data_IF_143153406381
#
_entry.id   IF_143153406381
#
_cell.length_a   1.000
_cell.length_b   1.000
_cell.length_c   1.000
_cell.angle_alpha   90.00
_cell.angle_beta   90.00
_cell.angle_gamma   90.00
#
_symmetry.space_group_name_H-M   'P 1'
#
loop_
_entity.id
_entity.type
_entity.pdbx_description
1 polymer ?
#
# COMPACT_ATOMS: atom_id res chain seq x y z
N UNK A 1 28.26 25.09 -39.99
CA UNK A 1 29.11 24.64 -38.83
C UNK A 1 27.44 25.53 -37.81
N UNK A 2 26.47 25.32 -37.45
CA UNK A 2 25.43 26.02 -36.28
C UNK A 2 25.44 24.82 -35.51
N UNK A 3 25.91 25.70 -34.07
CA UNK A 3 25.57 24.35 -32.59
C UNK A 3 24.67 25.16 -31.92
N UNK A 4 24.13 24.79 -30.84
CA UNK A 4 23.18 25.55 -29.46
C UNK A 4 21.37 25.26 -30.04
N UNK A 5 21.08 24.46 -30.69
CA UNK A 5 19.07 23.98 -29.98
C UNK A 5 19.04 23.74 -28.85
N UNK A 6 19.58 22.89 -28.26
CA UNK A 6 19.70 22.42 -26.83
C UNK A 6 19.05 23.23 -25.49
N UNK A 7 19.61 24.34 -25.28
CA UNK A 7 19.53 25.51 -24.51
C UNK A 7 18.22 25.67 -24.51
N UNK A 8 17.20 25.88 -25.58
CA UNK A 8 15.81 26.38 -25.44
C UNK A 8 14.42 25.25 -25.13
N UNK A 9 15.03 24.13 -25.28
CA UNK A 9 14.75 23.14 -24.65
C UNK A 9 14.47 22.55 -23.38
N UNK A 10 16.18 22.75 -22.86
CA UNK A 10 16.30 22.73 -21.03
C UNK A 10 15.19 23.85 -20.30
N UNK A 11 15.35 25.43 -21.07
CA UNK A 11 14.46 26.04 -20.31
C UNK A 11 12.66 26.11 -20.87
N UNK A 12 12.72 25.62 -21.61
CA UNK A 12 11.34 25.43 -21.56
C UNK A 12 10.73 24.23 -20.73
N UNK A 13 11.36 23.00 -20.88
CA UNK A 13 11.09 21.95 -19.69
C UNK A 13 11.28 22.21 -18.11
N UNK A 14 12.74 23.06 -17.89
CA UNK A 14 12.40 23.76 -16.55
C UNK A 14 11.29 24.87 -16.20
N UNK A 15 11.10 25.83 -17.07
CA UNK A 15 10.01 26.40 -17.00
C UNK A 15 8.45 25.41 -16.78
N UNK A 16 8.47 24.36 -17.62
CA UNK A 16 7.58 23.12 -17.39
C UNK A 16 7.64 22.56 -16.17
N UNK A 17 8.66 21.82 -15.41
CA UNK A 17 8.64 21.54 -14.21
C UNK A 17 8.00 22.79 -13.19
N UNK A 18 8.51 23.86 -13.28
CA UNK A 18 8.31 25.27 -12.07
C UNK A 18 6.28 25.41 -12.45
N UNK A 19 6.16 25.02 -13.80
CA UNK A 19 4.73 25.24 -13.83
C UNK A 19 3.47 23.96 -13.28
N UNK A 20 4.37 23.09 -12.90
CA UNK A 20 4.17 21.88 -12.05
C UNK A 20 3.69 21.83 -10.38
N UNK A 21 4.06 22.79 -10.13
CA UNK A 21 4.44 23.44 -8.65
C UNK A 21 3.13 23.85 -8.29
N UNK A 22 1.72 24.46 -9.01
CA UNK A 22 0.77 25.64 -8.73
C UNK A 22 -0.20 24.57 -9.11
N UNK A 23 -0.12 23.16 -8.06
CA UNK A 23 -1.10 22.55 -7.98
C UNK A 23 -2.35 23.19 -6.80
N UNK A 24 -3.24 23.33 -7.34
CA UNK A 24 -4.41 24.45 -6.42
C UNK A 24 -3.73 23.93 -5.01
N UNK A 25 -3.45 24.66 -4.17
CA UNK A 25 -3.50 24.08 -2.40
C UNK A 25 -5.28 24.33 -2.17
N UNK A 26 -5.81 22.73 -2.18
CA UNK A 26 -6.87 22.53 -1.22
C UNK A 26 -6.56 23.42 -0.03
N UNK A 27 -7.90 23.83 0.48
CA UNK A 27 -7.65 24.31 1.55
C UNK A 27 -7.45 23.61 3.05
N UNK A 28 -6.43 23.61 3.60
CA UNK A 28 -5.81 23.20 4.68
C UNK A 28 -6.19 22.48 5.21
N UNK A 29 -5.96 21.52 5.82
CA UNK A 29 -6.13 20.00 6.45
C UNK A 29 -6.96 20.24 7.49
N UNK A 30 -8.22 20.79 7.86
CA UNK A 30 -9.61 20.61 8.40
C UNK A 30 -9.66 19.19 9.21
N UNK A 31 -9.08 19.04 9.48
CA UNK A 31 -8.80 17.59 10.51
C UNK A 31 -9.02 17.69 12.12
N UNK A 32 -8.88 18.46 12.51
CA UNK A 32 -9.11 18.98 14.04
C UNK A 32 -10.70 20.46 13.94
N UNK A 33 -11.35 20.09 13.52
CA UNK A 33 -12.23 20.94 14.35
C UNK A 33 -13.37 20.09 14.86
N UNK A 34 -13.09 20.08 16.23
CA UNK A 34 -14.08 19.51 17.17
C UNK A 34 -15.20 20.61 17.44
N UNK A 35 -15.94 20.51 16.88
CA UNK A 35 -17.50 21.24 16.80
C UNK A 35 -18.27 20.58 18.23
N UNK A 36 -18.14 20.85 19.42
CA UNK A 36 -19.02 20.52 20.65
C UNK A 36 -20.20 20.41 20.34
N UNK A 37 -20.71 19.10 20.15
CA UNK A 37 -22.50 18.66 20.17
C UNK A 37 -22.79 19.09 21.40
N UNK A 38 -23.90 19.78 21.73
CA UNK A 38 -24.41 20.35 22.55
C UNK A 38 -24.48 19.34 23.82
N UNK A 39 -23.84 18.33 23.65
CA UNK A 39 -25.24 17.16 25.21
C UNK A 39 -23.43 16.06 25.10
N UNK A 40 -22.35 16.63 25.15
CA UNK A 40 -20.96 16.10 25.32
C UNK A 40 -20.39 14.67 24.41
N UNK A 41 -20.80 14.26 23.36
CA UNK A 41 -20.55 13.41 22.44
C UNK A 41 -19.82 14.19 21.73
N UNK A 42 -18.20 13.72 21.26
CA UNK A 42 -17.46 13.73 20.60
C UNK A 42 -17.83 13.21 19.33
N UNK A 43 -18.16 13.93 18.35
CA UNK A 43 -18.49 13.46 17.05
C UNK A 43 -16.98 14.06 16.20
N UNK A 44 -16.09 12.88 16.04
CA UNK A 44 -15.03 12.55 15.57
C UNK A 44 -15.49 12.94 13.72
N UNK A 45 -14.51 14.24 13.63
CA UNK A 45 -15.58 14.80 12.68
C UNK A 45 -15.63 13.69 10.94
N UNK A 46 -16.20 13.46 10.40
CA UNK A 46 -16.32 11.94 8.80
C UNK A 46 -15.37 12.43 8.25
N UNK A 47 -14.39 13.65 7.93
CA UNK A 47 -12.88 13.64 7.80
C UNK A 47 -11.94 12.62 8.29
N UNK A 48 -11.77 12.89 9.87
CA UNK A 48 -10.80 11.85 9.98
C UNK A 48 -11.25 10.58 10.27
N UNK A 49 -12.19 10.05 10.33
CA UNK A 49 -12.63 8.47 9.82
C UNK A 49 -12.71 8.28 8.73
N UNK A 50 -12.56 8.72 7.62
CA UNK A 50 -12.31 8.74 6.67
C UNK A 50 -10.71 8.68 5.96
N UNK A 51 -10.23 9.92 6.94
CA UNK A 51 -8.45 9.59 7.25
C UNK A 51 -8.18 8.25 7.83
N UNK A 52 -8.62 8.06 8.77
CA UNK A 52 -7.86 6.58 9.83
C UNK A 52 -8.66 5.22 8.40
N UNK A 53 -9.61 5.45 7.68
CA UNK A 53 -9.89 4.51 7.03
C UNK A 53 -9.17 4.09 5.73
N UNK A 54 -8.26 5.22 5.17
CA UNK A 54 -7.53 5.23 4.09
C UNK A 54 -5.99 4.68 4.64
N UNK A 55 -6.04 5.18 6.22
CA UNK A 55 -4.90 4.27 6.82
C UNK A 55 -4.79 3.25 6.32
N UNK A 56 -5.37 2.79 6.90
CA UNK A 56 -5.69 1.10 7.76
C UNK A 56 -5.67 0.47 5.82
N UNK A 57 -6.34 1.05 4.98
CA UNK A 57 -6.48 0.26 3.37
C UNK A 57 -5.35 0.31 3.01
N UNK A 58 -4.30 1.45 3.17
CA UNK A 58 -2.81 1.64 2.33
C UNK A 58 -1.81 0.42 3.01
N UNK A 59 -2.33 0.48 4.62
CA UNK A 59 -0.91 -0.50 5.43
C UNK A 59 -1.50 -1.88 5.05
N UNK A 60 -2.90 -2.55 5.07
CA UNK A 60 -3.30 -3.52 4.81
C UNK A 60 -2.44 -4.51 3.92
N UNK A 61 -2.14 -3.89 2.70
CA UNK A 61 -1.99 -5.14 1.64
C UNK A 61 -0.27 -5.34 2.03
N UNK A 62 0.56 -4.20 2.42
CA UNK A 62 1.91 -4.54 3.06
C UNK A 62 1.64 -5.24 4.30
N UNK A 63 0.88 -5.66 5.35
CA UNK A 63 1.11 -6.10 6.51
C UNK A 63 0.39 -7.62 6.04
N UNK A 64 -0.74 -7.82 4.66
CA UNK A 64 -0.75 -9.42 4.55
C UNK A 64 0.52 -9.80 4.15
N UNK A 65 1.63 -9.07 3.58
CA UNK A 65 2.29 -9.94 2.80
C UNK A 65 3.66 -9.95 3.78
N UNK A 66 3.89 -9.08 4.89
CA UNK A 66 4.58 -9.36 5.94
C UNK A 66 4.46 -10.28 7.08
N UNK A 67 2.93 -10.94 7.16
CA UNK A 67 2.42 -11.88 8.31
C UNK A 67 2.49 -13.42 7.27
N UNK A 68 2.76 -13.32 5.96
CA UNK A 68 2.63 -14.51 5.50
C UNK A 68 4.11 -15.35 4.90
N UNK A 69 3.81 -16.26 4.52
CA UNK A 69 5.34 -16.61 3.86
C UNK A 69 5.90 -16.51 2.99
N UNK A 70 5.34 -14.97 1.99
CA UNK A 70 5.85 -14.60 0.70
C UNK A 70 7.02 -13.84 1.65
N UNK A 71 7.36 -12.81 2.23
CA UNK A 71 8.51 -12.40 3.14
C UNK A 71 9.95 -13.10 2.56
N UNK A 72 9.49 -14.60 3.23
CA UNK A 72 10.52 -15.41 3.24
C UNK A 72 11.17 -15.72 1.91
N UNK A 73 10.14 -15.87 1.09
CA UNK A 73 10.24 -16.80 0.30
C UNK A 73 11.25 -15.80 -1.30
N UNK A 74 10.52 -14.80 -1.36
CA UNK A 74 10.71 -13.67 -2.14
C UNK A 74 12.56 -13.08 -1.90
N UNK A 75 12.61 -13.13 -0.80
CA UNK A 75 14.21 -12.83 -0.03
C UNK A 75 14.87 -13.72 -1.14
N UNK A 76 14.67 -15.49 -0.33
CA UNK A 76 15.55 -16.64 -0.93
C UNK A 76 15.79 -16.40 -2.30
N UNK A 77 14.58 -16.22 -3.29
CA UNK A 77 14.48 -16.42 -4.14
C UNK A 77 15.19 -14.66 -5.49
N UNK A 78 15.16 -13.86 -4.65
CA UNK A 78 16.18 -12.81 -4.46
C UNK A 78 17.77 -13.09 -4.56
N UNK A 79 18.03 -13.48 -3.74
CA UNK A 79 19.44 -13.73 -3.25
C UNK A 79 19.96 -14.73 -4.35
N UNK A 80 19.08 -15.90 -4.70
CA UNK A 80 19.41 -17.00 -5.58
C UNK A 80 19.83 -16.29 -6.97
N UNK A 81 18.83 -15.58 -7.27
CA UNK A 81 19.08 -14.52 -8.62
C UNK A 81 21.12 -13.76 -8.40
N UNK A 82 20.68 -13.32 -7.52
CA UNK A 82 21.93 -12.78 -7.40
C UNK A 82 23.20 -13.55 -7.27
N UNK A 83 22.63 -15.00 -6.57
CA UNK A 83 23.81 -16.19 -6.74
C UNK A 83 24.13 -16.47 -8.21
N UNK A 84 23.31 -16.40 -9.05
CA UNK A 84 23.36 -17.15 -10.58
C UNK A 84 24.45 -15.93 -11.27
N UNK A 85 24.29 -14.87 -10.76
CA UNK A 85 25.98 -13.80 -11.76
C UNK A 85 25.58 -13.33 -12.95
N UNK A 86 24.35 -13.82 -13.26
CA UNK A 86 23.58 -13.64 -14.72
C UNK A 86 22.43 -12.23 -14.69
N UNK A 87 23.13 -11.44 -15.90
CA UNK A 87 22.29 -9.73 -15.62
C UNK A 87 20.79 -10.33 -15.94
N UNK A 88 19.80 -9.71 -15.27
CA UNK A 88 18.40 -9.33 -14.75
C UNK A 88 17.95 -10.36 -15.21
N UNK A 89 18.20 -11.80 -15.75
CA UNK A 89 17.37 -13.07 -15.44
C UNK A 89 17.15 -13.51 -13.75
N UNK A 90 16.01 -13.84 -13.51
CA UNK A 90 14.56 -13.24 -14.04
C UNK A 90 14.11 -12.43 -13.61
N UNK A 91 13.10 -11.28 -14.19
CA UNK A 91 12.74 -10.38 -13.63
C UNK A 91 11.94 -10.20 -12.53
N UNK A 92 11.84 -8.90 -11.92
CA UNK A 92 11.35 -8.60 -10.13
C UNK A 92 9.75 -8.91 -10.66
N UNK A 93 9.43 -9.22 -11.57
CA UNK A 93 7.82 -9.29 -11.72
C UNK A 93 7.67 -11.23 -11.86
N UNK A 94 8.59 -11.61 -11.96
CA UNK A 94 8.19 -13.25 -12.40
C UNK A 94 8.62 -13.05 -11.35
N UNK A 95 10.00 -13.10 -10.23
CA UNK A 95 10.08 -13.51 -8.74
C UNK A 95 8.72 -13.46 -8.23
N UNK A 96 8.09 -11.60 -8.11
CA UNK A 96 6.84 -11.45 -6.93
C UNK A 96 5.45 -12.68 -7.53
N UNK A 97 5.44 -12.94 -8.81
CA UNK A 97 4.29 -13.87 -9.33
C UNK A 97 4.71 -15.22 -8.90
N UNK A 98 5.87 -15.67 -8.78
CA UNK A 98 6.19 -17.15 -8.08
C UNK A 98 6.19 -17.49 -7.12
N UNK A 99 6.31 -16.01 -5.68
CA UNK A 99 6.62 -15.60 -4.63
C UNK A 99 5.18 -15.93 -4.16
N UNK A 100 4.31 -15.20 -4.73
CA UNK A 100 2.88 -15.26 -4.14
C UNK A 100 2.24 -16.31 -4.92
N UNK A 101 2.36 -17.26 -5.87
CA UNK A 101 1.99 -18.27 -6.10
C UNK A 101 2.49 -19.71 -5.24
N UNK A 102 3.62 -19.99 -4.45
CA UNK A 102 4.29 -20.42 -3.52
C UNK A 102 3.85 -20.00 -2.32
N UNK A 103 3.17 -19.10 -2.02
CA UNK A 103 2.60 -18.42 -0.66
C UNK A 103 1.15 -18.87 -0.62
N UNK A 104 0.80 -19.00 -1.45
CA UNK A 104 -0.61 -19.77 -1.88
C UNK A 104 -0.77 -20.69 -1.53
N UNK A 105 0.18 -21.64 -2.08
CA UNK A 105 0.29 -22.92 -2.01
C UNK A 105 0.47 -23.61 -0.68
N UNK A 106 1.85 -22.72 -0.01
CA UNK A 106 2.17 -23.22 1.31
C UNK A 106 1.34 -22.69 2.52
N UNK A 107 -0.15 -21.16 2.25
CA UNK A 107 -0.77 -21.10 3.68
C UNK A 107 -1.92 -21.17 3.20
N UNK A 108 -2.54 -22.28 2.86
CA UNK A 108 -3.39 -23.27 2.36
C UNK A 108 -4.15 -23.43 3.46
N UNK A 109 -3.39 -24.17 4.75
CA UNK A 109 -4.08 -24.55 5.47
C UNK A 109 -3.97 -23.33 6.72
N UNK A 110 -3.42 -22.48 7.05
CA UNK A 110 -3.62 -21.56 6.96
C UNK A 110 -4.75 -20.37 7.06
N UNK A 111 -4.89 -20.49 5.88
CA UNK A 111 -5.94 -19.65 5.34
C UNK A 111 -7.57 -20.64 5.60
N UNK A 112 -7.51 -22.18 6.01
CA UNK A 112 -9.16 -22.43 6.43
C UNK A 112 -8.65 -22.46 7.62
N UNK A 113 -8.03 -22.72 8.73
CA UNK A 113 -7.93 -22.56 9.78
C UNK A 113 -8.73 -20.98 10.04
N UNK A 114 -8.02 -19.58 9.66
CA UNK A 114 -8.54 -18.39 9.71
C UNK A 114 -9.61 -18.77 9.47
N UNK A 115 -10.55 -19.00 8.21
CA UNK A 115 -11.81 -19.09 7.96
C UNK A 115 -12.41 -20.00 8.88
N UNK A 116 -12.13 -20.81 9.22
CA UNK A 116 -13.08 -21.98 10.31
C UNK A 116 -13.36 -21.14 11.77
N UNK A 117 -12.09 -20.49 12.26
CA UNK A 117 -11.75 -20.05 13.79
C UNK A 117 -12.39 -18.55 13.81
N UNK A 118 -12.37 -17.95 12.28
CA UNK A 118 -12.79 -16.30 12.80
C UNK A 118 -13.67 -16.26 11.50
N UNK A 119 -13.72 -16.05 10.32
CA UNK A 119 -14.84 -15.78 9.24
C UNK A 119 -16.06 -16.68 9.55
N UNK A 120 -16.11 -17.98 9.92
CA UNK A 120 -17.47 -18.58 10.02
C UNK A 120 -18.29 -18.40 11.39
N UNK A 121 -17.23 -18.46 12.33
CA UNK A 121 -18.30 -18.09 13.56
C UNK A 121 -18.98 -16.38 13.76
N UNK A 122 -18.21 -15.42 13.00
CA UNK A 122 -18.66 -14.20 12.89
C UNK A 122 -19.56 -14.11 11.90
N UNK A 123 -19.78 -14.79 10.69
CA UNK A 123 -20.80 -15.01 9.78
C UNK A 123 -22.25 -15.70 10.72
N UNK A 124 -21.32 -16.75 11.35
CA UNK A 124 -22.64 -17.24 12.09
C UNK A 124 -23.49 -16.49 13.42
N UNK A 125 -22.89 -15.12 13.74
CA UNK A 125 -23.35 -14.69 14.72
C UNK A 125 -22.76 -14.79 16.61
N UNK A 126 -21.58 -15.84 15.81
CA UNK A 126 -21.33 -16.34 17.27
C UNK A 126 -20.55 -15.66 18.16
N UNK A 127 -19.55 -15.32 17.02
CA UNK A 127 -17.98 -13.59 17.60
C UNK A 127 -19.43 -12.47 17.81
N UNK A 128 -19.54 -11.82 18.61
CA UNK A 128 -19.59 -10.50 18.83
C UNK A 128 -18.64 -9.26 18.20
N UNK A 129 -18.82 -8.85 18.00
CA UNK A 129 -17.66 -7.55 17.10
C UNK A 129 -17.20 -6.40 18.07
N UNK A 130 -17.16 -7.26 19.45
CA UNK A 130 -16.68 -6.54 20.82
C UNK A 130 -15.43 -7.61 21.17
N UNK A 131 -14.53 -6.73 20.45
CA UNK A 131 -13.21 -6.73 21.30
C UNK A 131 -12.72 -5.34 22.66
#
# INVERSE_FOLDING_TARGET
MLPRRHGARLLLAGLAVFYTGASWAAPGFTAMTVTPAANGGETYSVSIQILAMMTVLSLLPAALIMTTSFTRIIIVLSILRQAMGTAQTPSNQILLGLSLFLTFFIMAPVFNSAYTAGVKPYMDEQLSSEV
#
